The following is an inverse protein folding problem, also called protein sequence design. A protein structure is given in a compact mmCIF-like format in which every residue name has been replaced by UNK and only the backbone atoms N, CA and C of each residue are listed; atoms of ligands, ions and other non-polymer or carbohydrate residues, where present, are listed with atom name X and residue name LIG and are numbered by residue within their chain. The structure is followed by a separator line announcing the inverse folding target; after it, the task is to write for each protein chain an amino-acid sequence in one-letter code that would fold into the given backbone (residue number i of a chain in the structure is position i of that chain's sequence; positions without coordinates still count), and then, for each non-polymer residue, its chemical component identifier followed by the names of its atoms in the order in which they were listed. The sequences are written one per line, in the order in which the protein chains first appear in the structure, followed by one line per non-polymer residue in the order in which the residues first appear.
data_IF_419583498148
#
_entry.id   IF_419583498148
#
_cell.length_a   1.000
_cell.length_b   1.000
_cell.length_c   1.000
_cell.angle_alpha   90.00
_cell.angle_beta   90.00
_cell.angle_gamma   90.00
#
_symmetry.space_group_name_H-M   'P 1'
#
loop_
_entity.id
_entity.type
_entity.pdbx_description
1 polymer ?
#
# COMPACT_ATOMS: atom_id res chain seq x y z
N UNK A 1 -1.04 22.66 -2.17
CA UNK A 1 0.40 22.34 -2.21
C UNK A 1 0.47 22.81 -3.82
N UNK A 2 1.59 23.34 -4.22
CA UNK A 2 2.43 23.59 -5.68
C UNK A 2 2.16 22.47 -6.39
N UNK A 3 2.66 22.45 -7.85
CA UNK A 3 2.67 21.33 -8.45
C UNK A 3 4.22 20.67 -8.35
N UNK A 4 4.37 19.28 -8.89
CA UNK A 4 5.74 18.88 -8.56
C UNK A 4 6.68 19.32 -9.86
N UNK A 5 7.38 19.55 -10.16
CA UNK A 5 8.48 19.93 -11.23
C UNK A 5 9.88 20.95 -10.52
N UNK A 6 10.53 21.31 -11.61
CA UNK A 6 11.41 22.04 -11.08
C UNK A 6 11.51 23.78 -11.78
N UNK A 7 11.58 24.51 -10.66
CA UNK A 7 11.12 26.04 -10.71
C UNK A 7 11.61 26.18 -12.06
N UNK A 8 12.80 26.09 -12.50
CA UNK A 8 13.08 26.83 -14.12
C UNK A 8 12.17 26.33 -15.17
N UNK A 9 11.15 25.38 -15.08
CA UNK A 9 10.31 25.31 -15.90
C UNK A 9 8.97 26.39 -16.12
N UNK A 10 9.15 26.92 -15.00
CA UNK A 10 7.98 28.06 -14.66
C UNK A 10 8.29 28.96 -15.00
N UNK A 11 7.95 29.88 -16.18
CA UNK A 11 8.07 31.01 -16.51
C UNK A 11 7.57 32.18 -15.93
N UNK A 12 6.39 32.43 -15.41
CA UNK A 12 5.29 32.55 -14.18
C UNK A 12 6.51 33.11 -12.89
N UNK A 13 7.07 32.26 -12.22
CA UNK A 13 7.71 32.28 -11.09
C UNK A 13 8.97 32.73 -11.22
N UNK A 14 9.72 32.30 -12.26
CA UNK A 14 11.05 32.86 -12.96
C UNK A 14 11.50 34.11 -12.96
N UNK A 15 10.23 35.28 -13.77
CA UNK A 15 10.43 36.52 -13.63
C UNK A 15 10.40 37.25 -12.79
N UNK A 16 9.98 37.28 -11.43
CA UNK A 16 9.95 37.87 -10.06
C UNK A 16 11.56 37.10 -9.87
N UNK A 17 12.35 36.52 -10.00
CA UNK A 17 13.20 36.34 -9.38
C UNK A 17 14.64 36.84 -9.70
N UNK A 18 15.06 37.59 -8.67
CA UNK A 18 16.56 38.24 -8.84
C UNK A 18 17.46 37.53 -10.14
N UNK A 19 18.39 38.12 -10.97
CA UNK A 19 18.95 37.63 -11.98
C UNK A 19 20.06 36.47 -11.10
N UNK A 20 20.63 36.96 -9.52
CA UNK A 20 21.86 36.38 -9.41
C UNK A 20 21.54 34.69 -8.78
N UNK A 21 19.80 34.93 -8.02
CA UNK A 21 19.31 33.69 -7.63
C UNK A 21 18.73 32.54 -8.59
N UNK A 22 18.36 33.06 -10.03
CA UNK A 22 17.51 32.67 -11.09
C UNK A 22 18.27 31.54 -10.82
N UNK A 23 19.58 30.65 -11.52
CA UNK A 23 20.44 29.85 -11.37
C UNK A 23 20.45 28.52 -9.88
N UNK A 24 20.18 29.24 -9.20
CA UNK A 24 19.67 28.68 -7.44
C UNK A 24 18.80 28.54 -7.11
N UNK A 25 18.02 28.99 -7.76
CA UNK A 25 16.53 28.74 -7.78
C UNK A 25 15.89 27.48 -8.59
N UNK A 26 16.16 27.49 -9.94
CA UNK A 26 16.00 27.05 -11.01
C UNK A 26 15.70 25.57 -10.77
N UNK A 27 16.62 25.13 -9.99
CA UNK A 27 17.04 23.35 -9.51
C UNK A 27 16.07 23.31 -8.30
N UNK A 28 15.29 24.07 -7.66
CA UNK A 28 14.33 23.78 -6.39
C UNK A 28 13.34 22.88 -7.46
N UNK A 29 12.45 22.15 -6.28
CA UNK A 29 11.30 21.84 -6.65
C UNK A 29 9.90 22.79 -6.58
N UNK A 30 9.04 22.73 -7.49
CA UNK A 30 7.87 23.65 -7.11
C UNK A 30 6.63 23.45 -6.00
N UNK A 31 7.20 21.94 -5.96
CA UNK A 31 6.25 21.62 -4.41
C UNK A 31 6.72 21.75 -3.04
N UNK A 32 5.88 22.88 -2.19
CA UNK A 32 6.04 23.58 -1.13
C UNK A 32 5.47 22.78 0.05
N UNK A 33 4.08 21.52 -0.54
CA UNK A 33 3.88 21.10 0.80
C UNK A 33 4.30 19.99 1.41
N UNK A 34 3.67 19.50 2.50
CA UNK A 34 4.41 18.45 3.49
C UNK A 34 4.40 16.64 2.75
N UNK A 35 4.04 16.76 1.33
CA UNK A 35 4.23 15.23 0.85
C UNK A 35 5.23 14.92 1.00
N UNK A 36 5.61 13.82 0.93
CA UNK A 36 7.11 13.29 0.85
C UNK A 36 6.50 13.08 -0.72
N UNK A 37 7.63 12.41 -1.55
CA UNK A 37 8.25 12.10 -3.12
C UNK A 37 7.47 10.67 -2.49
N UNK A 38 6.06 10.46 -2.67
CA UNK A 38 6.09 8.93 -2.69
C UNK A 38 6.35 7.87 -4.06
N UNK A 39 7.59 7.73 -3.53
CA UNK A 39 8.26 6.75 -4.51
C UNK A 39 6.88 5.62 -4.79
N UNK A 40 6.50 5.28 -5.90
CA UNK A 40 5.49 5.61 -7.06
C UNK A 40 4.30 4.87 -6.31
N UNK A 41 3.01 5.09 -6.29
CA UNK A 41 2.16 4.24 -5.48
C UNK A 41 2.12 2.84 -5.26
N UNK A 42 1.91 2.19 -4.54
CA UNK A 42 1.92 0.75 -4.35
C UNK A 42 0.71 -0.04 -4.73
N UNK A 43 0.86 -0.54 -5.91
CA UNK A 43 -0.69 -0.93 -6.67
C UNK A 43 -0.79 -2.24 -6.22
N UNK A 44 -1.73 -2.67 -5.54
CA UNK A 44 -2.06 -4.02 -5.82
C UNK A 44 -3.32 -4.59 -6.83
N UNK A 45 -3.26 -5.08 -7.98
CA UNK A 45 -4.61 -5.41 -8.50
C UNK A 45 -5.71 -5.89 -8.12
N UNK A 46 -6.98 -5.05 -8.43
CA UNK A 46 -8.31 -5.02 -7.86
C UNK A 46 -8.41 -6.76 -7.67
N UNK A 47 -8.51 -7.46 -8.94
CA UNK A 47 -8.17 -9.03 -8.66
C UNK A 47 -7.44 -9.34 -7.50
N UNK A 48 -6.23 -9.61 -7.16
CA UNK A 48 -5.47 -9.85 -6.59
C UNK A 48 -6.47 -9.70 -4.92
N UNK A 49 -6.83 -8.53 -4.82
CA UNK A 49 -7.10 -7.66 -3.54
C UNK A 49 -8.85 -8.73 -3.38
N UNK A 50 -9.58 -9.13 -4.30
CA UNK A 50 -10.53 -9.63 -4.23
C UNK A 50 -10.04 -11.44 -4.18
N UNK A 51 -9.40 -11.65 -4.61
CA UNK A 51 -8.83 -12.84 -4.28
C UNK A 51 -8.31 -13.64 -2.80
N UNK A 52 -7.65 -12.63 -2.45
CA UNK A 52 -7.42 -12.36 -0.85
C UNK A 52 -8.39 -12.39 0.21
N UNK A 53 -9.39 -11.24 -0.04
CA UNK A 53 -10.53 -11.40 0.59
C UNK A 53 -11.24 -12.42 0.56
N UNK A 54 -11.46 -13.71 -0.41
CA UNK A 54 -12.21 -14.69 -0.54
C UNK A 54 -11.17 -15.65 0.13
N UNK A 55 -10.08 -15.67 0.00
CA UNK A 55 -8.60 -16.40 0.54
C UNK A 55 -9.28 -16.77 2.10
N UNK A 56 -9.54 -15.54 2.81
CA UNK A 56 -9.85 -15.51 4.04
C UNK A 56 -11.07 -16.33 4.36
N UNK A 57 -11.76 -17.05 3.45
CA UNK A 57 -13.11 -17.57 3.82
C UNK A 57 -12.33 -19.10 3.21
N UNK A 58 -12.24 -19.38 1.90
CA UNK A 58 -12.21 -20.17 1.40
C UNK A 58 -10.68 -21.36 1.57
N UNK A 59 -9.65 -20.51 1.88
CA UNK A 59 -8.41 -21.12 2.76
C UNK A 59 -8.77 -21.64 4.30
N UNK A 60 -8.05 -22.94 4.18
CA UNK A 60 -8.03 -23.70 5.26
C UNK A 60 -6.78 -23.37 6.21
N UNK A 61 -6.46 -23.62 7.03
CA UNK A 61 -5.25 -23.64 7.88
C UNK A 61 -4.99 -22.15 8.47
N UNK A 62 -3.74 -22.28 9.25
CA UNK A 62 -3.19 -21.51 10.21
C UNK A 62 -2.38 -20.38 9.59
N UNK A 63 -1.87 -20.91 7.91
CA UNK A 63 -1.09 -19.74 7.17
C UNK A 63 -1.54 -18.87 6.49
N UNK A 64 -3.25 -19.02 6.82
CA UNK A 64 -3.94 -17.38 5.76
C UNK A 64 -3.99 -16.75 6.76
N UNK A 65 -4.42 -17.35 8.11
CA UNK A 65 -4.64 -16.45 9.24
C UNK A 65 -2.96 -15.66 9.39
N UNK A 66 -1.84 -15.83 9.28
CA UNK A 66 -0.39 -15.54 9.68
C UNK A 66 -0.35 -14.53 8.57
N UNK A 67 -0.87 -14.70 6.90
CA UNK A 67 -0.72 -13.68 6.37
C UNK A 67 -1.90 -12.58 6.68
N UNK A 68 -2.79 -13.19 6.94
CA UNK A 68 -4.08 -11.42 7.02
C UNK A 68 -3.25 -10.95 8.06
N UNK A 69 -3.05 -11.54 9.22
CA UNK A 69 -1.86 -10.76 10.20
C UNK A 69 -1.13 -9.79 9.76
N UNK A 70 -0.06 -10.28 8.87
CA UNK A 70 1.22 -10.00 8.70
C UNK A 70 0.71 -8.85 7.50
N UNK A 71 -0.20 -8.79 6.80
CA UNK A 71 -0.77 -7.67 6.03
C UNK A 71 -1.27 -6.75 6.88
N UNK A 72 -1.93 -7.02 7.53
CA UNK A 72 -2.89 -6.16 8.62
C UNK A 72 -2.07 -5.51 9.34
N UNK A 73 -0.80 -5.95 9.87
CA UNK A 73 0.36 -4.97 10.79
C UNK A 73 1.38 -4.19 9.65
N UNK A 74 1.20 -4.84 8.80
CA UNK A 74 2.15 -3.85 7.65
C UNK A 74 1.93 -2.70 7.63
N UNK A 75 0.20 -2.79 7.34
CA UNK A 75 -0.78 -1.72 7.14
C UNK A 75 -0.78 -0.51 8.18
N UNK A 76 -0.92 -0.97 9.69
CA UNK A 76 -0.80 -0.26 10.73
C UNK A 76 0.76 0.25 11.21
N UNK A 77 1.66 -0.24 10.70
CA UNK A 77 2.64 0.08 10.74
C UNK A 77 3.35 1.07 9.73
N UNK A 78 2.81 0.77 8.61
CA UNK A 78 3.15 1.98 7.53
C UNK A 78 2.36 3.61 8.26
N UNK A 79 1.27 3.25 8.93
CA UNK A 79 0.74 4.71 8.89
C UNK A 79 1.64 4.92 9.98
N UNK A 80 2.96 5.16 10.43
CA UNK A 80 3.91 5.98 10.98
C UNK A 80 3.46 6.81 11.70
N UNK A 81 3.48 8.42 11.14
CA UNK A 81 3.47 9.87 11.88
C UNK A 81 1.95 9.54 12.52
N UNK A 82 1.01 8.94 12.15
CA UNK A 82 -0.50 8.73 12.89
C UNK A 82 -0.58 7.41 14.02
N UNK A 83 0.61 6.55 14.08
CA UNK A 83 0.54 5.24 15.02
C UNK A 83 2.30 5.91 15.58
N UNK A 84 2.50 6.10 15.93
CA UNK A 84 4.08 6.29 16.60
C UNK A 84 4.43 5.28 17.67
N UNK A 85 3.28 5.31 18.48
CA UNK A 85 3.64 4.28 19.86
C UNK A 85 3.91 2.75 19.43
N UNK A 86 3.17 2.31 18.17
CA UNK A 86 3.30 1.01 17.42
C UNK A 86 4.59 1.23 16.36
N UNK A 87 5.18 1.84 16.05
CA UNK A 87 5.98 2.22 14.84
C UNK A 87 7.35 2.22 15.78
N UNK A 88 7.51 2.98 16.98
CA UNK A 88 8.84 3.20 17.96
C UNK A 88 8.68 1.76 18.84
N UNK A 89 7.71 1.30 18.91
CA UNK A 89 8.15 -0.20 19.51
C UNK A 89 8.78 -1.27 18.68
N UNK A 90 8.01 -0.72 17.74
CA UNK A 90 8.87 -2.09 16.40
C UNK A 90 10.51 -1.59 16.15
N UNK A 91 10.76 -0.33 16.30
CA UNK A 91 12.31 0.26 15.86
C UNK A 91 13.19 -0.56 17.32
N UNK A 92 12.31 0.29 18.50
CA UNK A 92 13.35 -0.43 19.47
C UNK A 92 13.34 -1.65 19.70
N UNK A 93 12.45 -2.83 19.39
CA UNK A 93 12.93 -4.08 19.74
C UNK A 93 12.60 -5.35 19.38
N UNK A 94 12.33 -4.84 17.97
CA UNK A 94 12.42 -5.70 16.65
C UNK A 94 13.82 -5.66 15.97
N UNK A 95 14.46 -6.78 16.17
CA UNK A 95 15.51 -6.70 15.34
C UNK A 95 15.69 -7.01 13.60
N UNK A 96 16.05 -6.09 12.68
CA UNK A 96 16.22 -5.60 11.56
C UNK A 96 14.71 -4.73 10.64
N UNK A 97 14.15 -4.19 11.88
CA UNK A 97 12.90 -3.29 11.52
C UNK A 97 13.82 -1.93 11.37
N UNK A 98 14.71 -1.64 12.05
CA UNK A 98 15.42 -0.30 11.75
C UNK A 98 16.13 -0.15 10.28
N UNK A 99 16.20 -1.45 9.57
CA UNK A 99 16.62 -1.22 8.15
C UNK A 99 15.08 -0.46 7.32
N UNK A 100 14.34 -0.65 7.65
CA UNK A 100 13.26 0.12 7.12
C UNK A 100 13.71 1.55 7.03
N UNK A 101 14.31 2.62 6.43
CA UNK A 101 14.24 3.65 5.85
C UNK A 101 13.37 4.67 6.00
N UNK A 102 12.39 4.32 5.35
CA UNK A 102 11.02 4.94 5.57
C UNK A 102 9.77 3.84 5.91
N UNK A 103 9.08 4.11 6.79
CA UNK A 103 7.96 3.70 7.53
C UNK A 103 6.97 3.45 6.22
N UNK A 104 6.89 3.43 5.27
CA UNK A 104 6.23 3.10 3.85
C UNK A 104 6.65 1.92 3.38
N UNK A 105 8.09 1.16 3.86
CA UNK A 105 8.67 0.58 2.81
C UNK A 105 8.11 -1.17 3.85
N UNK A 106 7.70 -1.09 5.10
CA UNK A 106 7.07 -1.87 5.50
C UNK A 106 5.27 -2.78 4.75
N UNK A 107 5.30 -1.74 4.14
CA UNK A 107 4.14 -2.14 2.53
C UNK A 107 4.65 -3.52 2.07
N UNK A 108 5.55 -3.53 1.65
CA UNK A 108 6.22 -5.01 1.03
C UNK A 108 6.18 -5.80 1.43
N UNK A 109 5.46 -6.05 2.62
CA UNK A 109 5.37 -7.37 3.96
C UNK A 109 3.76 -7.26 2.95
N UNK A 110 2.71 -6.41 3.10
CA UNK A 110 1.82 -6.22 2.35
C UNK A 110 1.61 -6.64 0.82
N UNK A 111 2.15 -6.32 0.04
CA UNK A 111 2.54 -6.77 -1.39
C UNK A 111 3.05 -8.38 -1.55
N UNK A 112 3.54 -8.86 -0.55
CA UNK A 112 3.97 -10.47 -0.78
C UNK A 112 2.99 -11.08 -0.21
N UNK A 113 2.13 -11.04 0.53
CA UNK A 113 0.99 -11.70 1.60
C UNK A 113 -0.06 -11.90 0.95
N UNK A 114 -0.42 -10.79 0.07
CA UNK A 114 -1.61 -10.34 -0.62
C UNK A 114 -1.49 -11.77 -2.04
N UNK A 115 -0.19 -11.62 -2.51
CA UNK A 115 -0.66 -12.23 -3.62
C UNK A 115 -0.43 -13.60 -3.30
N UNK A 116 0.53 -13.70 -2.44
CA UNK A 116 0.77 -15.16 -1.99
C UNK A 116 -0.99 -16.05 -1.12
N UNK A 117 -1.41 -15.21 -0.10
CA UNK A 117 -3.05 -15.91 -0.08
C UNK A 117 -3.67 -15.82 -1.12
N UNK A 118 -3.43 -15.26 -2.50
CA UNK A 118 -4.56 -15.05 -3.72
C UNK A 118 -4.31 -16.56 -4.39
N UNK A 119 -2.72 -16.69 -4.24
CA UNK A 119 -2.43 -17.61 -5.38
C UNK A 119 -2.87 -18.94 -4.19
N UNK A 120 -3.01 -19.01 -3.07
CA UNK A 120 -3.78 -20.16 -2.39
C UNK A 120 -5.25 -20.63 -2.77
N UNK A 121 -5.66 -19.23 -2.53
CA UNK A 121 -7.19 -19.26 -3.14
C UNK A 121 -7.38 -19.73 -4.52
N UNK A 122 -6.50 -19.21 -5.46
CA UNK A 122 -6.92 -20.23 -6.29
C UNK A 122 -6.43 -21.38 -6.44
N UNK A 123 -5.64 -22.03 -5.68
CA UNK A 123 -4.62 -23.49 -5.97
C UNK A 123 -5.98 -24.36 -5.50
N UNK A 124 -6.73 -23.84 -4.10
CA UNK A 124 -7.95 -24.01 -3.53
C UNK A 124 -8.87 -24.49 -4.18
N UNK A 125 -9.25 -23.26 -4.72
CA UNK A 125 -10.62 -23.01 -6.24
C UNK A 125 -10.09 -24.62 -7.11
N UNK A 126 -9.01 -24.66 -7.58
CA UNK A 126 -8.51 -25.88 -8.28
C UNK A 126 -8.77 -26.97 -8.38
N UNK A 127 -8.47 -27.43 -6.68
CA UNK A 127 -8.64 -28.51 -6.12
C UNK A 127 -9.57 -29.12 -5.64
N UNK A 128 -10.89 -28.02 -5.94
CA UNK A 128 -12.49 -28.63 -5.30
C UNK A 128 -13.52 -27.08 -5.69
N UNK A 129 -13.47 -27.41 -7.20
CA UNK A 129 -14.37 -26.21 -7.65
C UNK A 129 -15.53 -26.01 -6.91
N UNK A 130 -15.80 -27.52 -6.73
CA UNK A 130 -17.33 -27.06 -5.71
C UNK A 130 -17.22 -25.74 -4.76
N UNK A 131 -16.52 -25.90 -4.22
CA UNK A 131 -15.69 -25.04 -2.60
C UNK A 131 -16.53 -23.61 -3.05
N UNK A 132 -16.65 -22.96 -4.67
CA UNK A 132 -17.55 -21.73 -4.79
C UNK A 132 -19.06 -21.75 -4.92
N UNK A 133 -19.56 -22.84 -5.22
CA UNK A 133 -20.98 -23.35 -5.09
C UNK A 133 -21.47 -22.88 -3.70
N UNK A 134 -20.18 -24.06 -3.08
CA UNK A 134 -20.43 -24.60 -1.29
C UNK A 134 -20.45 -23.16 -0.28
N UNK A 135 -19.45 -22.22 -0.66
CA UNK A 135 -19.43 -20.92 -0.18
C UNK A 135 -19.93 -19.68 -0.72
N UNK A 136 -21.00 -20.14 -1.52
CA UNK A 136 -21.38 -19.32 -2.78
C UNK A 136 -21.81 -17.54 -2.08
N UNK A 137 -22.62 -17.36 -0.15
CA UNK A 137 -22.35 -16.40 0.58
C UNK A 137 -21.16 -15.83 0.38
N UNK A 138 -20.19 -16.66 1.32
CA UNK A 138 -18.75 -16.05 1.28
C UNK A 138 -18.18 -15.39 -0.07
N UNK A 139 -18.71 -16.03 -1.28
CA UNK A 139 -18.17 -15.59 -2.47
C UNK A 139 -18.74 -13.81 -2.99
N UNK A 140 -19.88 -14.04 -2.64
CA UNK A 140 -20.69 -12.78 -2.62
C UNK A 140 -20.51 -11.69 -1.72
N UNK A 141 -20.16 -12.00 -0.29
CA UNK A 141 -19.58 -11.23 0.51
C UNK A 141 -17.89 -10.64 -0.35
N UNK A 142 -17.16 -11.82 -0.45
CA UNK A 142 -16.07 -10.59 -0.83
C UNK A 142 -15.94 -9.87 -1.81
N UNK A 143 -17.01 -10.59 -3.19
CA UNK A 143 -17.28 -9.51 -4.41
C UNK A 143 -17.45 -8.39 -3.59
N UNK A 144 -18.90 -8.14 -2.85
CA UNK A 144 -19.55 -6.69 -2.53
C UNK A 144 -18.58 -5.98 -1.69
N UNK A 145 -17.68 -6.75 -1.23
CA UNK A 145 -16.67 -6.07 -0.26
C UNK A 145 -15.50 -5.22 -0.75
N UNK A 146 -15.08 -5.84 -1.79
CA UNK A 146 -14.50 -5.21 -3.15
C UNK A 146 -14.78 -4.48 -4.12
N UNK A 147 -15.85 -5.03 -4.40
CA UNK A 147 -16.54 -4.42 -5.51
C UNK A 147 -17.00 -3.28 -5.05
N UNK A 148 -17.85 -3.00 -3.72
CA UNK A 148 -18.42 -1.91 -3.06
C UNK A 148 -17.14 -0.74 -2.57
N UNK A 149 -16.06 -0.94 -2.19
CA UNK A 149 -14.92 -0.07 -2.36
C UNK A 149 -14.85 -0.01 -3.57
N UNK A 150 -14.39 -0.25 -4.53
CA UNK A 150 -13.77 0.21 -6.16
C UNK A 150 -15.12 0.95 -6.44
N UNK A 151 -16.54 0.97 -5.84
CA UNK A 151 -17.20 1.94 -6.33
C UNK A 151 -17.18 3.78 -6.15
N UNK A 152 -17.15 3.12 -4.71
CA UNK A 152 -16.66 4.39 -3.35
C UNK A 152 -15.65 5.60 -3.69
N UNK A 153 -14.21 4.63 -5.05
CA UNK A 153 -13.20 5.17 -5.27
C UNK A 153 -13.02 5.56 -6.36
#
# INVERSE_FOLDING_TARGET
GGATGVLGNNKNVMKDVDRQFKQAIAGQNHYWGNQPFTSGPVYVGAIIVFLFVLGIFIVPGRLKWFLVTATVLSIFLSWGKNFMPLTDFFLDYIPGYNKFRAVSMTLVIAELCMPLLAILTVNGILKNPGIIKEKQKQFFIAFGLTGGLALIF
#
